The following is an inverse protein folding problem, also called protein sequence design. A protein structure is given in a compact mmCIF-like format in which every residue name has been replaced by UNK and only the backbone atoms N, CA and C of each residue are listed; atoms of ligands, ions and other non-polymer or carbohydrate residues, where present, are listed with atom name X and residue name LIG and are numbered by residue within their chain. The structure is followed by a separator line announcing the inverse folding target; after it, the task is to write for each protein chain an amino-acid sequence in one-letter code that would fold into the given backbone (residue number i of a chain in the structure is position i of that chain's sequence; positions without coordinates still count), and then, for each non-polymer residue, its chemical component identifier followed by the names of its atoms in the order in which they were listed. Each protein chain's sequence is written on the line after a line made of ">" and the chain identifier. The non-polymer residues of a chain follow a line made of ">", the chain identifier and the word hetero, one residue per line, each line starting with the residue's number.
data_IF_751193288629
#
_entry.id   IF_751193288629
#
_cell.length_a   1.000
_cell.length_b   1.000
_cell.length_c   1.000
_cell.angle_alpha   90.00
_cell.angle_beta   90.00
_cell.angle_gamma   90.00
#
_symmetry.space_group_name_H-M   'P 1'
#
loop_
_entity.id
_entity.type
_entity.pdbx_description
1 polymer ?
#
# COMPACT_ATOMS: atom_id res chain seq x y z
N UNK A 1 -116.99 19.22 -25.68
CA UNK A 1 -116.55 19.19 -24.12
C UNK A 1 -115.41 18.27 -24.41
N UNK A 2 -115.04 17.01 -25.08
CA UNK A 2 -114.32 16.21 -24.92
C UNK A 2 -112.79 16.81 -25.63
N UNK A 3 -112.73 16.90 -26.90
CA UNK A 3 -111.84 17.22 -27.77
C UNK A 3 -111.08 18.82 -26.69
N UNK A 4 -111.44 19.64 -26.03
CA UNK A 4 -110.61 20.40 -25.54
C UNK A 4 -109.75 19.98 -24.16
N UNK A 5 -110.70 18.83 -23.27
CA UNK A 5 -109.88 18.28 -22.50
C UNK A 5 -108.49 17.40 -23.12
N UNK A 6 -109.11 16.34 -24.59
CA UNK A 6 -107.65 16.32 -24.99
C UNK A 6 -106.84 16.76 -24.74
N UNK A 7 -106.73 18.21 -25.99
CA UNK A 7 -106.05 19.02 -26.35
C UNK A 7 -104.95 19.99 -25.19
N UNK A 8 -105.75 20.30 -23.99
CA UNK A 8 -105.06 20.74 -22.67
C UNK A 8 -104.55 19.62 -22.21
N UNK A 9 -104.71 17.99 -22.32
CA UNK A 9 -103.93 17.20 -22.11
C UNK A 9 -102.66 17.04 -22.81
N UNK A 10 -102.59 16.56 -23.91
CA UNK A 10 -101.69 17.15 -24.87
C UNK A 10 -100.81 17.96 -24.65
N UNK A 11 -100.95 19.64 -24.28
CA UNK A 11 -100.43 20.38 -23.84
C UNK A 11 -99.56 20.06 -22.47
N UNK A 12 -99.64 19.16 -21.72
CA UNK A 12 -98.70 19.06 -20.41
C UNK A 12 -98.30 17.69 -20.61
N UNK A 13 -98.58 16.89 -21.45
CA UNK A 13 -97.82 15.57 -21.57
C UNK A 13 -96.65 16.38 -22.73
N UNK A 14 -96.66 17.71 -24.06
CA UNK A 14 -95.51 17.85 -24.18
C UNK A 14 -95.02 19.02 -23.10
N UNK A 15 -95.38 19.35 -22.42
CA UNK A 15 -94.50 20.53 -21.47
C UNK A 15 -93.61 19.14 -20.75
N UNK A 16 -94.00 18.37 -20.25
CA UNK A 16 -93.73 17.56 -19.36
C UNK A 16 -92.51 16.45 -20.05
N UNK A 17 -92.65 16.29 -21.30
CA UNK A 17 -91.43 16.09 -22.38
C UNK A 17 -90.74 17.12 -22.74
N UNK A 18 -91.20 17.90 -22.47
CA UNK A 18 -89.68 19.67 -22.77
C UNK A 18 -88.89 19.29 -21.61
N UNK A 19 -90.01 19.48 -20.36
CA UNK A 19 -88.87 19.19 -19.35
C UNK A 19 -88.36 18.42 -18.69
N UNK A 20 -88.78 16.95 -19.12
CA UNK A 20 -87.63 15.76 -18.94
C UNK A 20 -86.20 15.51 -19.77
N UNK A 21 -86.63 16.60 -21.14
CA UNK A 21 -85.37 16.36 -21.95
C UNK A 21 -84.82 17.66 -21.66
N UNK A 22 -84.78 18.59 -20.79
CA UNK A 22 -84.07 20.11 -20.46
C UNK A 22 -83.66 19.36 -18.99
N UNK A 23 -83.91 18.63 -18.34
CA UNK A 23 -83.76 17.80 -17.28
C UNK A 23 -82.20 16.96 -17.72
N UNK A 24 -82.36 16.11 -18.75
CA UNK A 24 -81.51 15.19 -19.37
C UNK A 24 -80.39 15.94 -19.94
N UNK A 25 -80.98 16.86 -20.50
CA UNK A 25 -79.40 17.97 -21.38
C UNK A 25 -78.85 18.83 -20.21
N UNK A 26 -79.23 19.31 -19.61
CA UNK A 26 -78.74 19.61 -18.27
C UNK A 26 -77.90 18.58 -16.86
N UNK A 27 -78.47 17.55 -17.18
CA UNK A 27 -77.78 16.48 -16.16
C UNK A 27 -76.62 15.66 -17.29
N UNK A 28 -76.46 15.34 -18.31
CA UNK A 28 -75.39 15.57 -19.49
C UNK A 28 -74.38 16.56 -19.48
N UNK A 29 -74.86 17.92 -19.21
CA UNK A 29 -73.82 19.15 -19.20
C UNK A 29 -73.01 19.17 -17.75
N UNK A 30 -74.16 18.76 -16.93
CA UNK A 30 -73.59 18.61 -15.30
C UNK A 30 -72.23 17.94 -15.57
N UNK A 31 -72.26 16.39 -16.18
CA UNK A 31 -71.86 14.95 -15.76
C UNK A 31 -70.22 15.51 -17.17
N UNK A 32 -70.77 16.38 -18.17
CA UNK A 32 -69.59 16.60 -19.15
C UNK A 32 -68.68 17.52 -18.14
N UNK A 33 -69.03 18.50 -17.42
CA UNK A 33 -68.46 19.27 -16.42
C UNK A 33 -67.31 19.07 -15.78
N UNK A 34 -68.31 17.89 -14.98
CA UNK A 34 -66.62 16.84 -13.87
C UNK A 34 -66.60 16.23 -14.86
N UNK A 35 -65.91 15.57 -15.66
CA UNK A 35 -65.37 14.79 -16.80
C UNK A 35 -63.87 15.75 -17.15
N UNK A 36 -64.26 16.76 -17.49
CA UNK A 36 -63.74 18.14 -17.85
C UNK A 36 -63.00 18.80 -16.80
N UNK A 37 -63.75 18.69 -15.37
CA UNK A 37 -62.44 19.32 -14.64
C UNK A 37 -61.95 18.46 -13.76
N UNK A 38 -61.79 16.87 -13.70
CA UNK A 38 -61.08 15.94 -13.50
C UNK A 38 -59.49 15.75 -14.24
N UNK A 39 -60.29 15.65 -15.80
CA UNK A 39 -59.20 15.49 -16.34
C UNK A 39 -58.32 16.96 -16.39
N UNK A 40 -58.88 18.04 -16.82
CA UNK A 40 -58.21 19.09 -16.20
C UNK A 40 -57.04 19.30 -15.05
N UNK A 41 -57.47 18.64 -13.81
CA UNK A 41 -56.81 18.04 -12.81
C UNK A 41 -55.34 17.19 -12.73
N UNK A 42 -55.61 16.16 -13.72
CA UNK A 42 -54.98 15.18 -13.97
C UNK A 42 -53.56 15.88 -14.88
N UNK A 43 -54.26 16.68 -15.91
CA UNK A 43 -52.86 17.43 -16.92
C UNK A 43 -52.31 18.20 -15.72
N UNK A 44 -52.82 18.93 -15.15
CA UNK A 44 -52.33 20.20 -14.18
C UNK A 44 -50.80 19.44 -13.01
N UNK A 45 -51.41 18.10 -12.45
CA UNK A 45 -50.63 17.16 -11.73
C UNK A 45 -49.75 17.02 -12.92
N UNK A 46 -49.56 16.01 -14.39
CA UNK A 46 -48.86 15.29 -14.90
C UNK A 46 -47.75 16.87 -15.12
N UNK A 47 -48.12 17.98 -15.48
CA UNK A 47 -47.58 19.38 -15.68
C UNK A 47 -46.78 19.82 -14.89
N UNK A 48 -47.20 19.86 -13.71
CA UNK A 48 -46.33 19.51 -12.34
C UNK A 48 -45.18 18.87 -12.43
N UNK A 49 -45.32 17.11 -12.10
CA UNK A 49 -44.82 16.42 -12.22
C UNK A 49 -43.25 16.64 -13.53
N UNK A 50 -43.11 16.90 -14.59
CA UNK A 50 -42.57 17.54 -15.36
C UNK A 50 -42.12 18.12 -15.04
N UNK A 51 -42.24 19.41 -14.40
CA UNK A 51 -41.89 20.73 -13.99
C UNK A 51 -40.75 20.31 -13.47
N UNK A 52 -41.28 19.80 -12.20
CA UNK A 52 -40.28 18.54 -11.04
C UNK A 52 -38.86 17.92 -12.08
N UNK A 53 -39.05 17.55 -12.90
CA UNK A 53 -38.05 16.44 -13.28
C UNK A 53 -37.23 17.29 -14.52
N UNK A 54 -37.90 18.95 -14.99
CA UNK A 54 -37.01 19.93 -15.63
C UNK A 54 -36.21 20.13 -14.52
N UNK A 55 -36.91 20.32 -13.43
CA UNK A 55 -35.62 21.25 -12.16
C UNK A 55 -34.22 20.17 -11.71
N UNK A 56 -34.56 18.76 -11.80
CA UNK A 56 -33.55 17.98 -11.60
C UNK A 56 -32.87 18.04 -12.05
N UNK A 57 -33.27 17.82 -13.72
CA UNK A 57 -31.85 17.73 -14.65
C UNK A 57 -31.45 18.98 -14.75
N UNK A 58 -32.01 20.38 -15.00
CA UNK A 58 -31.19 21.33 -14.96
C UNK A 58 -30.03 21.48 -13.71
N UNK A 59 -30.19 20.76 -12.19
CA UNK A 59 -29.29 20.89 -11.30
C UNK A 59 -28.66 20.25 -11.61
N UNK A 60 -28.44 19.32 -12.11
CA UNK A 60 -27.38 18.04 -12.34
C UNK A 60 -26.45 18.53 -13.79
N UNK A 61 -27.60 19.09 -14.75
CA UNK A 61 -26.22 19.57 -15.59
C UNK A 61 -25.81 20.33 -15.47
N UNK A 62 -26.24 21.63 -14.68
CA UNK A 62 -25.04 22.53 -13.76
C UNK A 62 -24.13 21.79 -12.68
N UNK A 63 -24.43 20.62 -12.11
CA UNK A 63 -23.10 20.00 -11.59
C UNK A 63 -22.30 19.05 -12.17
N UNK A 64 -22.82 18.43 -13.33
CA UNK A 64 -21.73 18.43 -14.85
C UNK A 64 -20.84 19.65 -15.04
N UNK A 65 -21.48 20.44 -15.04
CA UNK A 65 -21.13 21.52 -16.24
C UNK A 65 -19.66 22.10 -15.26
N UNK A 66 -20.26 22.37 -13.94
CA UNK A 66 -19.14 22.50 -12.88
C UNK A 66 -17.89 21.75 -13.02
N UNK A 67 -18.29 20.38 -12.70
CA UNK A 67 -16.89 18.94 -12.59
C UNK A 67 -16.32 19.63 -13.78
N UNK A 68 -16.55 19.21 -15.42
CA UNK A 68 -16.45 19.45 -16.19
C UNK A 68 -15.00 21.00 -16.62
N UNK A 69 -16.00 21.75 -16.31
CA UNK A 69 -14.47 23.27 -15.91
C UNK A 69 -13.77 22.93 -15.16
N UNK A 70 -13.92 22.00 -13.72
CA UNK A 70 -12.80 21.66 -12.58
C UNK A 70 -11.82 20.47 -13.41
N UNK A 71 -12.11 19.43 -13.96
CA UNK A 71 -11.53 18.52 -14.50
C UNK A 71 -10.22 18.55 -14.70
N UNK A 72 -9.52 19.50 -15.40
CA UNK A 72 -8.18 19.73 -15.79
C UNK A 72 -7.55 20.11 -14.54
N UNK A 73 -7.94 20.89 -13.68
CA UNK A 73 -7.87 21.25 -12.24
C UNK A 73 -7.60 19.84 -11.25
N UNK A 74 -8.67 19.45 -11.17
CA UNK A 74 -8.68 17.69 -10.33
C UNK A 74 -7.43 16.53 -11.14
N UNK A 75 -7.31 16.85 -12.14
CA UNK A 75 -6.84 15.69 -13.10
C UNK A 75 -5.06 16.12 -12.67
N UNK A 76 -4.59 17.65 -12.74
CA UNK A 76 -3.51 17.99 -12.41
C UNK A 76 -2.76 17.52 -11.00
N UNK A 77 -3.85 18.13 -10.10
CA UNK A 77 -3.81 17.19 -8.75
C UNK A 77 -3.41 16.27 -8.14
N UNK A 78 -4.22 15.31 -8.95
CA UNK A 78 -4.23 13.92 -8.96
C UNK A 78 -2.75 13.22 -9.64
N UNK A 79 -3.11 13.62 -10.90
CA UNK A 79 -1.45 13.29 -11.07
C UNK A 79 0.28 13.85 -10.35
N UNK A 80 0.11 14.75 -9.47
CA UNK A 80 0.80 15.81 -8.67
C UNK A 80 0.97 14.69 -7.29
N UNK A 81 -0.49 14.75 -6.89
CA UNK A 81 -0.23 13.87 -5.46
C UNK A 81 0.38 11.93 -6.17
N UNK A 82 0.38 11.69 -7.33
CA UNK A 82 0.64 10.41 -8.07
C UNK A 82 2.10 10.70 -8.20
N UNK A 83 2.80 11.72 -8.57
CA UNK A 83 4.11 11.98 -8.37
C UNK A 83 4.99 11.98 -7.19
N UNK A 84 4.52 13.02 -6.54
CA UNK A 84 4.75 12.95 -4.89
C UNK A 84 4.81 11.83 -4.32
N UNK A 85 3.97 10.89 -4.59
CA UNK A 85 3.97 9.35 -3.65
C UNK A 85 4.89 8.84 -4.35
N UNK A 86 5.20 8.46 -5.98
CA UNK A 86 6.24 7.97 -6.40
C UNK A 86 7.71 8.54 -5.82
N UNK A 87 7.93 9.77 -6.15
CA UNK A 87 9.33 10.37 -5.51
C UNK A 87 9.45 10.06 -4.26
N UNK A 88 8.37 9.95 -3.38
CA UNK A 88 8.22 9.17 -1.56
C UNK A 88 8.99 8.10 -1.70
N UNK A 89 8.12 7.08 -2.46
CA UNK A 89 8.43 5.73 -2.59
C UNK A 89 9.91 5.36 -2.68
N UNK A 90 10.79 5.97 -4.10
CA UNK A 90 11.87 5.85 -4.67
C UNK A 90 12.47 6.32 -3.38
N UNK A 91 12.61 7.60 -2.61
CA UNK A 91 13.69 8.08 -1.57
C UNK A 91 13.71 7.09 -0.46
N UNK A 92 12.60 6.78 -0.40
CA UNK A 92 12.71 5.96 1.38
C UNK A 92 12.83 4.61 0.54
N UNK A 93 12.83 4.05 -0.97
CA UNK A 93 13.74 2.73 -1.13
C UNK A 93 14.97 2.72 -1.37
N UNK A 94 15.57 4.20 -1.35
CA UNK A 94 17.03 4.52 -1.93
C UNK A 94 17.72 4.72 -0.24
N UNK A 95 17.01 5.49 0.61
CA UNK A 95 17.58 5.19 1.70
C UNK A 95 17.68 3.89 2.70
N UNK A 96 16.65 3.00 2.30
CA UNK A 96 16.72 2.04 3.03
C UNK A 96 17.93 0.88 2.30
N UNK A 97 18.58 0.96 0.82
CA UNK A 97 19.31 0.70 -0.03
C UNK A 97 20.72 1.13 0.40
N UNK A 98 20.78 2.51 0.84
CA UNK A 98 21.97 2.98 1.03
C UNK A 98 22.19 2.34 2.62
N UNK A 99 21.81 2.58 3.69
CA UNK A 99 22.00 1.83 5.36
C UNK A 99 22.04 0.68 4.57
N UNK A 100 21.40 -0.31 4.52
CA UNK A 100 22.13 -1.67 4.46
C UNK A 100 23.38 -2.01 3.19
N UNK A 101 23.62 -0.66 2.54
CA UNK A 101 25.01 -0.81 1.56
C UNK A 101 25.99 -0.83 2.56
N UNK A 102 25.57 0.45 4.13
CA UNK A 102 26.51 0.92 5.10
C UNK A 102 26.76 -0.03 5.88
N UNK A 103 25.45 -0.79 6.24
CA UNK A 103 25.89 -2.52 6.92
C UNK A 103 26.79 -3.56 6.06
N UNK A 104 26.82 -3.40 5.22
CA UNK A 104 27.55 -4.75 4.32
C UNK A 104 28.99 -3.64 4.21
N UNK A 105 29.06 -2.76 3.90
CA UNK A 105 30.31 -2.27 4.05
C UNK A 105 31.32 -2.32 5.31
N UNK A 106 30.28 -1.71 6.46
CA UNK A 106 31.11 -2.04 8.26
C UNK A 106 31.68 -3.62 8.14
N UNK A 107 30.59 -4.54 7.58
CA UNK A 107 30.84 -6.22 7.64
C UNK A 107 32.27 -6.60 6.67
N UNK A 108 32.37 -5.78 5.85
CA UNK A 108 33.21 -6.19 4.45
C UNK A 108 34.64 -4.98 5.63
N UNK A 109 34.71 -3.98 6.21
CA UNK A 109 35.64 -3.77 7.04
C UNK A 109 36.60 -4.19 7.78
N UNK A 110 34.87 -4.87 9.22
CA UNK A 110 35.56 -6.00 10.11
C UNK A 110 36.17 -7.15 9.85
N UNK A 111 35.70 -7.48 8.42
CA UNK A 111 36.43 -8.60 7.66
C UNK A 111 37.73 -8.47 7.26
N UNK A 112 37.66 -7.33 6.45
CA UNK A 112 39.27 -7.15 6.24
C UNK A 112 40.18 -6.63 7.05
N UNK A 113 39.55 -6.61 8.43
CA UNK A 113 40.47 -5.68 9.36
C UNK A 113 40.98 -7.46 10.19
N UNK A 114 40.18 -8.19 10.38
CA UNK A 114 40.22 -9.85 10.58
C UNK A 114 41.13 -10.87 9.35
N UNK A 115 40.51 -10.50 8.24
CA UNK A 115 41.97 -11.04 7.50
C UNK A 115 43.21 -10.46 7.45
N UNK A 116 43.50 -8.91 7.57
CA UNK A 116 44.68 -8.41 7.47
C UNK A 116 45.61 -8.38 8.90
N UNK A 117 44.79 -9.45 10.38
CA UNK A 117 45.04 -9.69 11.22
C UNK A 117 45.97 -11.27 11.54
N UNK A 118 44.76 -11.94 10.60
CA UNK A 118 45.16 -13.26 10.74
C UNK A 118 46.76 -12.88 9.53
N UNK A 119 46.55 -12.08 8.45
CA UNK A 119 48.26 -12.37 7.80
C UNK A 119 49.16 -11.88 8.97
N UNK A 120 48.97 -11.17 9.35
CA UNK A 120 49.90 -10.69 9.91
C UNK A 120 50.48 -11.74 11.40
N UNK A 121 49.58 -12.27 11.83
CA UNK A 121 49.89 -13.10 12.45
C UNK A 121 50.57 -14.73 12.09
N UNK A 122 49.77 -14.78 10.79
CA UNK A 122 50.77 -15.86 10.00
C UNK A 122 51.96 -15.74 9.65
N UNK A 123 52.70 -14.24 9.49
CA UNK A 123 54.53 -13.56 9.35
C UNK A 123 54.60 -13.99 10.46
N UNK A 124 54.49 -13.71 12.12
CA UNK A 124 54.63 -13.49 13.50
C UNK A 124 55.40 -14.81 13.80
N UNK A 125 54.24 -15.62 13.56
CA UNK A 125 54.22 -17.33 13.77
C UNK A 125 55.36 -17.91 12.23
N UNK A 126 55.05 -17.69 11.58
CA UNK A 126 57.14 -17.93 11.33
C UNK A 126 57.68 -17.48 11.05
N UNK A 127 57.97 -16.38 12.50
CA UNK A 127 59.36 -16.10 12.41
C UNK A 127 59.78 -16.21 13.59
N UNK A 128 58.79 -16.34 14.70
CA UNK A 128 58.82 -17.00 16.41
C UNK A 128 57.84 -18.50 16.01
N UNK A 129 58.46 -19.51 15.47
CA UNK A 129 57.52 -20.55 16.29
C UNK A 129 56.81 -20.97 17.84
N UNK A 130 57.67 -20.98 18.45
CA UNK A 130 57.68 -20.58 19.64
C UNK A 130 56.11 -19.76 20.85
N UNK A 131 55.45 -18.88 19.73
CA UNK A 131 54.74 -17.63 19.92
C UNK A 131 53.60 -17.85 20.63
N UNK A 132 53.84 -17.66 22.24
CA UNK A 132 52.40 -17.98 23.12
C UNK A 132 51.27 -16.80 22.47
N UNK A 133 50.59 -16.67 21.89
CA UNK A 133 49.24 -16.22 21.43
C UNK A 133 48.15 -15.64 22.39
N UNK A 134 47.86 -16.27 23.53
CA UNK A 134 47.45 -16.28 24.38
C UNK A 134 48.28 -15.41 25.71
N UNK A 135 49.31 -15.54 25.77
CA UNK A 135 50.21 -14.60 26.32
C UNK A 135 50.13 -13.61 26.21
N UNK A 136 50.27 -13.52 24.21
CA UNK A 136 50.59 -11.51 23.63
C UNK A 136 48.95 -10.93 23.91
N UNK A 137 48.01 -11.76 24.22
CA UNK A 137 46.67 -11.19 24.51
C UNK A 137 46.48 -10.62 25.81
N UNK A 138 46.98 -10.99 26.96
CA UNK A 138 47.42 -10.96 28.29
C UNK A 138 48.30 -9.58 28.63
N UNK A 139 49.26 -8.90 27.67
CA UNK A 139 50.16 -8.60 27.44
C UNK A 139 49.30 -6.65 26.96
N UNK A 140 48.38 -6.98 25.77
CA UNK A 140 48.03 -6.10 25.35
C UNK A 140 47.33 -4.64 25.72
N UNK A 141 46.89 -4.90 27.29
CA UNK A 141 45.97 -3.79 27.47
C UNK A 141 46.60 -2.45 27.63
N UNK A 142 47.82 -2.35 27.97
CA UNK A 142 48.65 -1.36 28.58
C UNK A 142 50.30 -0.91 27.55
N UNK A 143 50.11 -1.74 26.19
CA UNK A 143 51.43 -1.67 25.47
C UNK A 143 51.96 0.35 25.51
N UNK A 144 53.19 0.09 25.72
CA UNK A 144 54.00 1.80 25.05
C UNK A 144 53.63 1.94 24.16
N UNK A 145 53.45 1.39 23.13
CA UNK A 145 53.10 1.57 21.78
C UNK A 145 51.51 2.26 21.51
N UNK A 146 50.85 1.80 22.85
CA UNK A 146 49.37 2.83 22.19
C UNK A 146 49.29 4.10 22.95
N UNK A 147 50.54 4.33 23.95
CA UNK A 147 50.51 5.54 24.92
C UNK A 147 51.64 6.87 24.37
N UNK A 148 52.91 5.93 24.02
CA UNK A 148 53.72 7.26 23.34
C UNK A 148 53.28 7.60 21.88
N UNK A 149 52.89 8.64 21.59
CA UNK A 149 52.62 9.00 19.95
C UNK A 149 53.84 9.19 19.02
N UNK A 150 54.99 8.77 19.34
CA UNK A 150 56.43 8.16 18.24
C UNK A 150 56.36 7.18 18.08
N UNK A 151 55.71 6.01 19.24
CA UNK A 151 55.87 4.52 19.13
C UNK A 151 54.76 3.84 18.21
N UNK A 152 53.39 4.71 18.37
CA UNK A 152 51.87 4.91 17.57
C UNK A 152 52.07 5.28 16.17
N UNK A 153 53.34 6.45 15.84
CA UNK A 153 53.40 6.33 14.55
C UNK A 153 54.54 5.23 13.99
N UNK A 154 55.41 5.06 14.42
CA UNK A 154 56.64 3.83 14.38
C UNK A 154 55.34 2.94 13.49
N UNK A 155 54.13 2.10 15.06
CA UNK A 155 53.54 0.97 14.56
C UNK A 155 52.82 1.44 13.33
N UNK A 156 52.06 2.33 13.48
CA UNK A 156 51.05 2.95 12.15
C UNK A 156 52.13 2.69 10.39
N UNK A 157 53.36 2.94 10.42
CA UNK A 157 54.42 3.02 9.27
C UNK A 157 54.75 1.93 9.14
N UNK A 158 54.64 1.15 10.36
CA UNK A 158 55.04 -1.15 9.89
C UNK A 158 53.41 -1.43 9.38
N UNK A 159 52.11 -0.87 10.38
CA UNK A 159 50.83 -1.69 9.72
C UNK A 159 50.62 -1.03 8.45
N UNK A 160 51.22 -0.07 7.83
CA UNK A 160 50.60 0.23 6.42
C UNK A 160 51.90 -0.79 5.23
N UNK A 161 52.88 -1.31 5.79
CA UNK A 161 53.49 -2.25 5.03
C UNK A 161 53.23 -3.81 5.21
N UNK A 162 52.56 -3.89 6.57
CA UNK A 162 51.65 -4.95 6.61
C UNK A 162 50.66 -5.32 6.18
N UNK A 163 50.28 -3.76 5.47
CA UNK A 163 48.41 -3.92 4.66
C UNK A 163 48.98 -4.49 3.17
N UNK A 164 50.09 -4.42 2.89
CA UNK A 164 50.29 -4.58 1.31
C UNK A 164 50.30 -6.49 1.35
N UNK A 165 50.58 -7.01 2.48
CA UNK A 165 50.66 -8.70 2.24
C UNK A 165 48.75 -8.96 2.77
N UNK A 166 48.34 -8.27 3.55
CA UNK A 166 46.78 -8.52 3.91
C UNK A 166 45.53 -8.51 2.44
N UNK A 167 44.97 -10.14 2.56
CA UNK A 167 44.04 -10.17 1.56
C UNK A 167 43.04 -9.79 1.80
N UNK A 168 42.59 -8.15 2.00
CA UNK A 168 40.91 -7.62 2.40
C UNK A 168 40.30 -8.13 1.07
N UNK A 169 40.27 -8.99 0.31
CA UNK A 169 39.22 -9.87 -0.67
C UNK A 169 38.25 -11.03 -0.23
N UNK A 170 39.40 -11.35 0.77
CA UNK A 170 38.67 -12.58 1.09
C UNK A 170 37.78 -12.62 2.44
N UNK A 171 36.54 -12.89 2.60
CA UNK A 171 35.59 -12.49 3.55
C UNK A 171 36.03 -13.67 4.73
N UNK A 172 36.10 -12.66 6.09
CA UNK A 172 36.74 -13.77 6.83
C UNK A 172 34.94 -13.92 7.82
N UNK A 173 34.17 -14.74 8.59
CA UNK A 173 33.34 -14.24 8.96
C UNK A 173 33.35 -14.43 10.93
N UNK A 174 32.62 -13.26 11.46
CA UNK A 174 33.74 -13.53 12.82
C UNK A 174 33.13 -14.74 13.56
N UNK A 175 33.88 -14.89 14.46
CA UNK A 175 33.42 -16.18 15.65
C UNK A 175 32.28 -15.95 16.20
N UNK A 176 31.53 -16.82 16.48
CA UNK A 176 30.06 -16.95 16.85
C UNK A 176 30.20 -16.53 17.92
N UNK A 177 30.81 -16.31 19.26
CA UNK A 177 31.13 -15.74 20.84
C UNK A 177 31.66 -13.90 20.31
N UNK A 178 31.96 -13.62 19.36
CA UNK A 178 32.59 -12.09 19.23
C UNK A 178 31.66 -11.13 18.65
N UNK A 179 30.99 -10.38 19.42
CA UNK A 179 30.22 -9.25 19.31
C UNK A 179 31.33 -8.07 18.62
N UNK A 180 30.55 -7.85 16.82
CA UNK A 180 31.60 -7.12 15.81
C UNK A 180 30.99 -5.58 16.94
N UNK A 181 31.63 -4.85 17.73
CA UNK A 181 31.74 -3.43 18.30
C UNK A 181 31.69 -2.95 17.16
N UNK A 182 31.48 -2.51 15.76
CA UNK A 182 31.21 -1.77 15.07
C UNK A 182 29.75 -1.82 14.30
N UNK A 183 28.92 -2.63 14.88
CA UNK A 183 27.46 -3.47 14.73
C UNK A 183 26.82 -2.57 15.37
N UNK A 184 27.02 -2.11 17.12
CA UNK A 184 26.20 -1.49 17.53
C UNK A 184 26.31 0.40 17.58
N UNK A 185 25.16 0.96 16.32
CA UNK A 185 24.99 2.26 16.44
C UNK A 185 23.79 2.01 16.84
N UNK A 186 23.12 2.32 17.59
CA UNK A 186 21.40 2.81 17.69
C UNK A 186 20.60 2.19 17.65
N UNK A 187 20.12 1.24 18.64
CA UNK A 187 19.08 0.86 18.66
C UNK A 187 17.94 2.37 18.88
N UNK A 188 17.70 3.25 18.09
CA UNK A 188 16.48 4.14 17.98
C UNK A 188 15.23 3.59 18.61
N UNK A 189 15.25 4.19 20.18
CA UNK A 189 13.77 3.81 20.95
C UNK A 189 13.12 3.88 19.97
N UNK A 190 12.29 2.74 20.37
CA UNK A 190 10.96 2.44 19.08
C UNK A 190 9.99 3.85 19.45
N UNK A 191 9.46 4.60 19.05
CA UNK A 191 8.36 5.39 18.71
C UNK A 191 7.10 4.15 19.12
N UNK A 192 6.56 4.41 20.04
CA UNK A 192 5.50 3.50 20.73
C UNK A 192 4.20 4.12 19.69
N UNK A 193 3.77 3.69 18.42
CA UNK A 193 2.59 3.89 17.82
C UNK A 193 1.85 2.83 18.56
N UNK A 194 0.95 3.00 19.53
CA UNK A 194 -0.11 2.28 19.77
C UNK A 194 -0.92 2.50 18.88
N UNK A 195 -0.97 1.43 17.97
CA UNK A 195 -1.95 0.67 17.23
C UNK A 195 -2.50 -0.99 17.96
N UNK A 196 -3.12 -0.57 18.94
CA UNK A 196 -4.02 -2.32 19.17
C UNK A 196 -5.30 -2.44 17.88
N UNK A 197 -4.89 -3.85 17.60
CA UNK A 197 -5.95 -4.11 17.45
C UNK A 197 -5.97 -5.48 16.69
N UNK A 198 -6.25 -6.65 17.57
CA UNK A 198 -7.09 -8.15 17.20
C UNK A 198 -5.55 -9.10 16.83
N UNK A 199 -5.02 -9.62 17.31
CA UNK A 199 -5.00 -11.47 17.05
C UNK A 199 -6.22 -12.37 17.92
N UNK A 200 -6.67 -13.11 17.23
CA UNK A 200 -6.41 -14.23 18.14
C UNK A 200 -7.02 -15.46 17.20
N UNK A 201 -7.03 -16.69 17.27
CA UNK A 201 -5.54 -17.49 17.57
C UNK A 201 -4.90 -18.76 17.18
N UNK A 202 -4.00 -19.17 17.51
CA UNK A 202 -3.00 -20.60 16.86
C UNK A 202 -3.72 -21.70 16.66
N UNK A 203 -3.37 -22.51 15.87
CA UNK A 203 -3.32 -24.39 15.81
C UNK A 203 -2.32 -24.57 15.35
N UNK A 204 -1.85 -26.05 15.99
CA UNK A 204 -0.84 -25.74 16.08
C UNK A 204 0.29 -27.21 15.22
N UNK A 205 1.72 -26.75 15.65
CA UNK A 205 2.60 -27.86 14.65
C UNK A 205 2.52 -29.68 14.50
N UNK A 206 2.56 -30.05 13.46
CA UNK A 206 2.99 -31.71 13.29
C UNK A 206 4.34 -31.72 12.71
N UNK A 207 5.00 -32.38 13.51
CA UNK A 207 6.39 -32.80 12.98
C UNK A 207 6.52 -34.45 12.04
N UNK A 208 7.06 -34.09 11.02
CA UNK A 208 7.32 -35.74 10.47
C UNK A 208 8.44 -35.48 9.62
N UNK A 209 9.76 -35.82 10.06
CA UNK A 209 11.11 -35.90 9.24
C UNK A 209 10.73 -37.13 8.10
N UNK A 210 11.98 -37.50 7.57
CA UNK A 210 11.96 -37.95 6.67
C UNK A 210 11.83 -39.59 6.23
N UNK A 211 11.68 -39.80 4.69
CA UNK A 211 12.30 -41.23 4.39
C UNK A 211 12.71 -41.02 3.40
N UNK A 212 14.58 -41.32 2.85
CA UNK A 212 14.81 -41.78 1.99
C UNK A 212 14.97 -42.95 1.02
N UNK A 213 14.94 -43.03 -0.51
CA UNK A 213 14.95 -44.26 -1.01
C UNK A 213 15.62 -43.77 -2.44
N UNK A 214 16.49 -44.03 -2.83
CA UNK A 214 17.10 -45.16 -3.20
C UNK A 214 17.34 -44.86 -4.83
N UNK A 215 18.08 -45.21 -5.33
CA UNK A 215 18.98 -45.57 -6.42
C UNK A 215 18.15 -45.47 -8.20
N UNK A 216 18.80 -45.15 -9.33
CA UNK A 216 19.48 -45.46 -10.81
C UNK A 216 20.40 -43.97 -11.32
N UNK A 217 21.66 -44.54 -11.71
CA UNK A 217 22.34 -45.72 -12.09
C UNK A 217 22.98 -45.25 -13.60
N UNK A 218 24.21 -44.86 -13.46
CA UNK A 218 25.23 -45.32 -14.42
C UNK A 218 26.35 -44.64 -14.32
N UNK A 219 27.29 -45.47 -13.69
CA UNK A 219 28.99 -45.22 -14.19
C UNK A 219 29.31 -45.72 -15.50
N UNK A 220 30.13 -45.40 -16.06
CA UNK A 220 31.86 -46.00 -15.17
C UNK A 220 32.34 -45.02 -16.16
N UNK A 221 33.80 -44.33 -15.56
CA UNK A 221 35.40 -43.53 -16.17
C UNK A 221 36.07 -44.24 -17.11
N UNK A 222 37.16 -43.48 -17.68
CA UNK A 222 37.90 -43.97 -18.57
C UNK A 222 39.34 -44.04 -17.63
N UNK A 223 40.35 -44.80 -17.84
CA UNK A 223 41.54 -44.59 -17.63
C UNK A 223 42.80 -44.18 -18.33
N UNK A 224 43.89 -42.85 -17.89
CA UNK A 224 44.77 -43.19 -18.02
C UNK A 224 45.84 -42.84 -17.24
N UNK A 225 46.49 -43.89 -17.05
CA UNK A 225 47.82 -44.08 -16.54
C UNK A 225 48.63 -44.48 -17.79
N UNK A 226 49.48 -43.16 -17.88
CA UNK A 226 50.85 -43.53 -18.25
C UNK A 226 51.94 -42.53 -18.01
#
# INVERSE_FOLDING_TARGET
>A
MQAALQHEQALKDARAAAEARLAEVVEDSTNSNTVMTTELEEERKARKAAERLIEVMTTDHKEYDRLVMQIDALAFQHFLDSQAHAVKKNITLTAHRLKEAGRRIREWQCSAARAGADTALRSACSWYPDLDLDALQGVRQDAPTDMDPVLTAKRQDRAYRLAEYAEVRTFIPPPPDVKDYLSDEEEEEGDEDEDAEDVPPEAPEASAAPPEDTETGAAPPDASVA
#
